data_IF_997030601612
#
_entry.id   IF_997030601612
#
_cell.length_a   1.000
_cell.length_b   1.000
_cell.length_c   1.000
_cell.angle_alpha   90.00
_cell.angle_beta   90.00
_cell.angle_gamma   90.00
#
_symmetry.space_group_name_H-M   'P 1'
#
loop_
_entity.id
_entity.type
_entity.pdbx_description
1 polymer ?
#
# COMPACT_ATOMS: atom_id res chain seq x y z
N UNK A 1 7.29 22.97 18.97
CA UNK A 1 8.16 22.81 17.78
C UNK A 1 6.69 21.70 17.30
N UNK A 2 5.89 22.09 16.23
CA UNK A 2 5.64 20.86 15.41
C UNK A 2 6.43 20.14 14.46
N UNK A 3 6.16 18.82 14.75
CA UNK A 3 6.94 17.93 14.13
C UNK A 3 6.60 17.43 12.96
N UNK A 4 7.50 18.33 12.08
CA UNK A 4 7.12 18.31 10.23
C UNK A 4 7.03 17.00 9.97
N UNK A 5 7.58 16.11 10.86
CA UNK A 5 7.91 14.17 10.19
C UNK A 5 6.61 13.68 10.70
N UNK A 6 5.46 14.68 11.86
CA UNK A 6 4.56 13.85 12.12
C UNK A 6 3.37 13.92 10.90
N UNK A 7 3.57 15.15 10.25
CA UNK A 7 2.79 16.67 9.22
C UNK A 7 3.14 15.37 8.14
N UNK A 8 3.81 15.55 7.61
CA UNK A 8 4.09 14.44 6.08
C UNK A 8 3.64 12.97 6.44
N UNK A 9 3.88 11.97 7.63
CA UNK A 9 3.14 10.85 7.39
C UNK A 9 1.75 10.93 7.51
N UNK A 10 1.42 11.60 7.99
CA UNK A 10 -0.17 12.59 8.31
C UNK A 10 -0.83 12.85 7.01
N UNK A 11 0.08 13.73 6.22
CA UNK A 11 -0.47 14.00 4.73
C UNK A 11 -0.56 12.75 3.99
N UNK A 12 0.27 11.59 3.96
CA UNK A 12 0.66 10.42 3.17
C UNK A 12 -0.40 9.91 3.48
N UNK A 13 -0.56 9.27 4.59
CA UNK A 13 -1.82 8.41 5.00
C UNK A 13 -2.79 9.22 4.56
N UNK A 14 -3.75 10.44 4.82
CA UNK A 14 -4.63 11.02 4.35
C UNK A 14 -4.86 10.74 2.74
N UNK A 15 -3.45 10.35 1.39
CA UNK A 15 -3.62 10.38 0.63
C UNK A 15 -3.75 9.00 -0.04
N UNK A 16 -3.41 8.15 0.50
CA UNK A 16 -3.68 6.81 0.57
C UNK A 16 -4.90 6.37 0.72
N UNK A 17 -5.30 6.68 1.75
CA UNK A 17 -6.96 6.76 2.01
C UNK A 17 -7.90 7.43 0.97
N UNK A 18 -7.24 8.30 0.31
CA UNK A 18 -8.40 8.89 -0.73
C UNK A 18 -8.24 7.91 -1.97
N UNK A 19 -7.02 7.47 -2.03
CA UNK A 19 -7.00 6.46 -3.42
C UNK A 19 -7.92 5.11 -3.12
N UNK A 20 -7.53 4.91 -2.01
CA UNK A 20 -8.36 3.61 -1.43
C UNK A 20 -9.43 3.74 -1.82
N UNK A 21 -10.43 4.56 -1.12
CA UNK A 21 -11.51 5.30 -1.14
C UNK A 21 -12.32 5.24 -2.65
N UNK A 22 -11.19 5.81 -3.76
CA UNK A 22 -11.38 6.02 -5.07
C UNK A 22 -11.31 4.22 -5.86
N UNK A 23 -10.46 3.50 -5.19
CA UNK A 23 -10.58 2.18 -5.78
C UNK A 23 -11.84 1.24 -5.19
N UNK A 24 -12.15 1.51 -3.90
CA UNK A 24 -13.26 0.93 -3.27
C UNK A 24 -14.72 1.01 -4.10
N UNK A 25 -14.69 2.34 -4.97
CA UNK A 25 -15.84 3.08 -5.73
C UNK A 25 -16.01 1.98 -7.34
N UNK A 26 -14.03 2.24 -8.03
CA UNK A 26 -14.14 1.46 -8.89
C UNK A 26 -14.41 0.19 -9.06
N UNK A 27 -15.56 -0.37 -9.39
CA UNK A 27 -15.86 -1.75 -9.34
C UNK A 27 -14.56 -2.90 -9.61
N UNK A 28 -14.20 -3.92 -8.55
CA UNK A 28 -13.21 -5.05 -8.18
C UNK A 28 -13.46 -5.96 -9.95
N UNK A 29 -14.60 -5.49 -10.65
CA UNK A 29 -14.00 -5.99 -12.52
C UNK A 29 -12.99 -5.71 -13.01
N UNK A 30 -12.54 -4.15 -12.57
CA UNK A 30 -11.31 -3.65 -13.64
C UNK A 30 -9.96 -4.56 -13.49
N UNK A 31 -9.34 -5.23 -14.29
CA UNK A 31 -8.10 -6.21 -14.71
C UNK A 31 -7.24 -5.51 -13.53
N UNK A 32 -6.37 -4.53 -13.17
CA UNK A 32 -5.88 -3.84 -12.48
C UNK A 32 -5.94 -3.36 -10.84
N UNK A 33 -7.41 -3.68 -10.68
CA UNK A 33 -8.09 -2.91 -9.73
C UNK A 33 -6.79 -4.15 -8.24
N UNK A 34 -7.08 -5.57 -8.22
CA UNK A 34 -6.43 -6.29 -7.60
C UNK A 34 -5.15 -5.77 -6.88
N UNK A 35 -4.10 -5.44 -7.46
CA UNK A 35 -2.82 -4.63 -8.08
C UNK A 35 -2.48 -3.42 -7.13
N UNK A 36 -3.66 -2.25 -7.92
CA UNK A 36 -3.88 -0.91 -6.99
C UNK A 36 -4.42 -1.29 -5.42
N UNK A 37 -5.09 -1.92 -5.51
CA UNK A 37 -5.10 -2.57 -4.13
C UNK A 37 -4.32 -2.84 -3.19
N UNK A 38 -3.52 -4.08 -3.60
CA UNK A 38 -2.18 -4.49 -2.78
C UNK A 38 -1.16 -3.20 -2.86
N UNK A 39 -0.99 -2.74 -3.32
CA UNK A 39 0.29 -1.80 -3.83
C UNK A 39 -0.32 -0.49 -2.87
N UNK A 40 -1.74 -0.15 -2.36
CA UNK A 40 -2.35 0.86 -1.57
C UNK A 40 -2.05 0.24 -0.13
N UNK A 41 -1.97 -1.02 0.20
CA UNK A 41 -1.91 -1.73 1.66
C UNK A 41 -0.49 -1.36 1.98
N UNK A 42 0.25 -1.90 0.66
CA UNK A 42 2.00 -1.46 1.50
C UNK A 42 2.23 -0.24 1.76
N UNK A 43 1.50 0.44 0.71
CA UNK A 43 1.73 2.08 0.91
C UNK A 43 1.06 2.54 2.71
N UNK A 44 0.55 1.83 3.03
CA UNK A 44 -0.61 2.50 3.93
C UNK A 44 0.20 2.04 5.25
N UNK A 45 1.19 0.67 5.32
CA UNK A 45 1.92 0.18 6.22
C UNK A 45 3.56 0.97 6.18
N UNK A 46 3.68 0.74 5.06
CA UNK A 46 5.24 1.90 5.20
C UNK A 46 5.12 3.58 5.67
N UNK A 47 3.35 4.02 5.41
CA UNK A 47 3.86 5.56 5.51
C UNK A 47 3.52 5.53 7.20
N UNK A 48 2.47 4.72 7.87
CA UNK A 48 2.39 4.79 9.68
C UNK A 48 3.79 4.24 10.28
N UNK A 49 4.79 3.61 9.74
CA UNK A 49 6.07 3.93 10.14
C UNK A 49 6.96 4.69 9.11
N UNK A 50 6.59 5.85 9.11
CA UNK A 50 7.48 6.48 7.80
C UNK A 50 8.41 7.01 8.95
N UNK A 51 8.15 7.41 10.47
CA UNK A 51 9.45 7.91 11.01
C UNK A 51 10.32 6.81 11.64
N UNK A 52 9.59 5.89 11.96
CA UNK A 52 10.04 4.57 12.56
C UNK A 52 10.58 3.57 11.93
N UNK A 53 10.86 2.33 12.20
CA UNK A 53 11.22 1.26 11.88
C UNK A 53 10.15 0.20 11.63
N UNK A 54 10.03 -0.52 10.21
CA UNK A 54 9.61 -1.27 10.22
C UNK A 54 9.89 -2.63 10.86
N UNK A 55 8.57 -3.80 11.63
CA UNK A 55 9.49 -4.97 12.40
C UNK A 55 9.56 -5.94 11.17
N UNK A 56 9.98 -6.90 11.81
CA UNK A 56 10.50 -8.12 10.47
C UNK A 56 9.14 -8.80 9.61
N UNK A 57 7.95 -8.84 10.42
CA UNK A 57 6.32 -9.20 10.35
C UNK A 57 6.03 -7.72 9.53
N UNK A 58 6.19 -6.98 9.79
CA UNK A 58 5.57 -5.64 8.85
C UNK A 58 6.60 -5.79 7.82
N UNK A 59 7.74 -6.00 7.37
CA UNK A 59 8.56 -6.39 6.45
C UNK A 59 8.32 -7.21 5.55
N UNK A 60 7.56 -8.50 6.39
CA UNK A 60 6.94 -9.64 5.47
C UNK A 60 5.52 -9.63 5.15
N UNK A 61 4.83 -8.65 5.56
CA UNK A 61 3.32 -8.29 5.36
C UNK A 61 3.42 -7.00 3.94
N UNK A 62 4.46 -6.69 4.11
CA UNK A 62 4.78 -5.14 2.75
C UNK A 62 5.18 -6.27 1.43
N UNK A 63 5.91 -7.13 1.90
CA UNK A 63 6.39 -8.60 1.28
C UNK A 63 5.21 -9.36 0.40
N UNK A 64 4.42 -9.69 1.24
CA UNK A 64 3.08 -10.32 1.15
C UNK A 64 2.33 -9.11 0.18
N UNK A 65 1.83 -8.16 0.27
CA UNK A 65 1.47 -7.14 -0.83
C UNK A 65 1.77 -6.95 -2.04
N UNK A 66 3.20 -6.83 -1.95
CA UNK A 66 3.98 -6.75 -3.16
C UNK A 66 3.90 -8.30 -4.24
N UNK A 67 4.26 -9.22 -3.58
CA UNK A 67 3.84 -10.58 -4.32
C UNK A 67 2.67 -10.81 -4.83
N UNK A 68 1.50 -10.63 -4.05
CA UNK A 68 0.11 -10.40 -4.39
C UNK A 68 0.00 -9.16 -5.79
N UNK A 69 0.30 -8.08 -5.36
CA UNK A 69 0.52 -7.20 -6.86
C UNK A 69 0.83 -7.75 -7.99
N UNK A 70 2.28 -8.12 -7.37
CA UNK A 70 3.29 -8.18 -8.65
C UNK A 70 2.43 -9.87 -9.32
N UNK A 71 1.30 -10.77 -8.93
CA UNK A 71 0.96 -12.13 -9.34
C UNK A 71 -0.81 -11.23 -10.21
N UNK A 72 -1.66 -10.75 -9.30
CA UNK A 72 -2.14 -9.91 -9.95
C UNK A 72 -1.86 -8.88 -11.38
N UNK A 73 -0.77 -8.84 -11.52
CA UNK A 73 -0.48 -8.06 -12.75
C UNK A 73 0.08 -9.29 -14.15
N UNK A 74 0.13 -10.34 -13.69
CA UNK A 74 0.31 -11.75 -14.13
C UNK A 74 1.96 -11.54 -14.48
N UNK A 75 3.00 -11.03 -12.91
CA UNK A 75 4.59 -10.92 -13.27
C UNK A 75 4.90 -12.10 -13.00
N UNK A 76 4.48 -12.98 -12.15
CA UNK A 76 4.97 -14.67 -11.95
C UNK A 76 3.79 -15.33 -12.80
N UNK A 77 4.85 -16.24 -13.67
CA UNK A 77 4.72 -17.51 -14.91
C UNK A 77 5.21 -18.52 -13.66
N UNK A 78 4.51 -19.30 -13.21
CA UNK A 78 5.30 -20.36 -13.14
C UNK A 78 5.46 -21.11 -14.19
N UNK A 79 6.68 -21.58 -14.42
CA UNK A 79 7.25 -21.92 -16.40
C UNK A 79 7.17 -23.07 -15.40
#
# INVERSE_FOLDING_TARGET
>A
MMDFSTDVSASLLRRVREIESVLSGVAEHHPYWPAAHYLTQALSLLFERWNGRLTQEELEEIKWYLEKAAQSLGLFHTS
#
